data_IF_283807742451
#
_entry.id   IF_283807742451
#
_cell.length_a   1.000
_cell.length_b   1.000
_cell.length_c   1.000
_cell.angle_alpha   90.00
_cell.angle_beta   90.00
_cell.angle_gamma   90.00
#
_symmetry.space_group_name_H-M   'P 1'
#
loop_
_entity.id
_entity.type
_entity.pdbx_description
1 polymer ?
#
# COMPACT_ATOMS: atom_id res chain seq x y z
N UNK A 1 28.61 -15.84 -10.42
CA UNK A 1 27.25 -15.35 -11.11
C UNK A 1 27.15 -14.20 -11.53
N UNK A 2 26.76 -14.75 -13.22
CA UNK A 2 26.66 -13.40 -14.28
C UNK A 2 25.54 -12.47 -13.91
N UNK A 3 26.10 -11.00 -13.26
CA UNK A 3 25.45 -10.14 -13.37
C UNK A 3 25.09 -9.64 -14.79
N UNK A 4 24.28 -9.67 -15.76
CA UNK A 4 24.04 -9.15 -17.20
C UNK A 4 23.44 -7.81 -17.46
N UNK A 5 24.18 -6.50 -17.11
CA UNK A 5 23.53 -5.10 -17.21
C UNK A 5 23.33 -4.78 -18.36
N UNK A 6 21.99 -3.92 -19.43
CA UNK A 6 22.10 -3.38 -20.27
C UNK A 6 22.96 -2.02 -20.57
N UNK A 7 23.33 -1.95 -21.60
CA UNK A 7 24.36 -0.94 -22.43
C UNK A 7 24.47 0.44 -22.00
N UNK A 8 23.03 0.49 -21.85
CA UNK A 8 22.71 2.13 -20.78
C UNK A 8 23.51 2.52 -19.48
N UNK A 9 23.74 1.16 -19.15
CA UNK A 9 24.53 1.19 -17.40
C UNK A 9 25.74 1.24 -16.91
N UNK A 10 26.64 2.05 -17.79
CA UNK A 10 28.25 1.49 -17.84
C UNK A 10 28.71 2.26 -16.64
N UNK A 11 27.81 3.22 -15.72
CA UNK A 11 28.14 4.02 -14.50
C UNK A 11 28.12 3.15 -13.62
N UNK A 12 26.73 2.18 -13.64
CA UNK A 12 26.22 1.51 -12.57
C UNK A 12 26.88 -0.24 -12.69
N UNK A 13 27.80 -0.47 -13.78
CA UNK A 13 28.43 -1.41 -13.97
C UNK A 13 29.79 -1.27 -13.03
N UNK A 14 30.33 0.03 -13.15
CA UNK A 14 31.57 0.00 -12.70
C UNK A 14 30.89 0.30 -11.34
N UNK A 15 30.37 1.02 -10.28
CA UNK A 15 29.79 0.92 -9.06
C UNK A 15 29.60 -0.29 -8.77
N UNK A 16 29.05 -0.84 -8.97
CA UNK A 16 29.18 -2.41 -8.73
C UNK A 16 30.48 -3.04 -8.74
N UNK A 17 30.91 -3.34 -9.54
CA UNK A 17 32.58 -3.97 -9.74
C UNK A 17 33.56 -3.39 -8.57
N UNK A 18 33.07 -1.83 -8.64
CA UNK A 18 34.02 -1.51 -7.07
C UNK A 18 33.64 -1.65 -5.88
N UNK A 19 32.55 -2.24 -5.63
CA UNK A 19 32.11 -2.57 -4.35
C UNK A 19 33.11 -3.97 -3.19
N UNK A 20 33.15 -3.69 -2.19
CA UNK A 20 33.90 -4.55 -1.36
C UNK A 20 33.71 -5.88 -1.58
N UNK A 21 34.33 -6.95 -2.16
CA UNK A 21 34.62 -8.67 -1.97
C UNK A 21 33.36 -8.64 -2.33
N UNK A 22 32.57 -8.09 -3.85
CA UNK A 22 31.39 -8.10 -4.39
C UNK A 22 31.21 -9.67 -4.97
N UNK A 23 32.48 -9.95 -5.77
CA UNK A 23 32.26 -11.10 -6.54
C UNK A 23 32.77 -12.53 -5.82
N UNK A 24 33.33 -12.12 -4.40
CA UNK A 24 33.53 -13.11 -3.68
C UNK A 24 31.81 -14.31 -3.26
N UNK A 25 32.42 -15.21 -3.17
CA UNK A 25 31.15 -16.42 -2.91
C UNK A 25 31.53 -17.57 -2.04
N UNK A 26 32.59 -17.33 -1.51
CA UNK A 26 33.09 -18.39 -0.46
C UNK A 26 32.85 -18.65 0.78
N UNK A 27 31.73 -17.88 1.45
CA UNK A 27 31.25 -18.42 2.30
C UNK A 27 29.57 -17.96 1.97
N UNK A 28 29.07 -18.36 1.11
CA UNK A 28 27.63 -18.31 0.49
C UNK A 28 26.82 -17.08 0.28
N UNK A 29 27.93 -16.26 0.21
CA UNK A 29 27.05 -14.60 -0.05
C UNK A 29 26.29 -14.65 -1.14
N UNK A 30 25.38 -13.76 -1.61
CA UNK A 30 24.83 -13.40 -2.39
C UNK A 30 24.07 -12.11 -2.96
N UNK A 31 24.50 -11.85 -4.03
CA UNK A 31 23.99 -10.74 -5.22
C UNK A 31 22.87 -10.80 -5.56
N UNK A 32 22.38 -9.61 -5.47
CA UNK A 32 20.28 -9.36 -5.83
C UNK A 32 20.27 -8.00 -6.16
N UNK A 33 19.93 -7.94 -7.40
CA UNK A 33 19.97 -6.95 -8.43
C UNK A 33 18.25 -6.90 -8.85
N UNK A 34 17.41 -5.68 -7.55
CA UNK A 34 15.65 -5.29 -8.03
C UNK A 34 16.26 -4.54 -8.97
N UNK A 35 15.22 -4.67 -10.28
CA UNK A 35 14.29 -3.88 -10.78
C UNK A 35 13.01 -3.28 -10.97
N UNK A 36 12.54 -2.25 -10.73
CA UNK A 36 10.88 -2.30 -10.27
C UNK A 36 10.70 -0.82 -10.97
N UNK A 37 9.28 -0.46 -10.63
CA UNK A 37 8.94 0.88 -11.27
C UNK A 37 7.67 1.12 -10.29
N UNK A 38 7.83 2.13 -9.57
CA UNK A 38 6.68 3.33 -9.19
C UNK A 38 5.51 3.32 -10.21
N UNK A 39 4.29 2.32 -9.79
CA UNK A 39 3.35 2.12 -10.84
C UNK A 39 2.35 3.62 -10.05
N UNK A 40 1.80 4.08 -11.13
CA UNK A 40 1.09 4.89 -11.36
C UNK A 40 1.38 6.30 -10.26
N UNK A 41 3.00 6.45 -10.37
CA UNK A 41 3.36 6.90 -9.46
C UNK A 41 2.94 8.89 -9.75
N UNK A 42 2.50 9.46 -11.02
CA UNK A 42 2.03 10.27 -11.15
C UNK A 42 0.59 10.82 -10.58
N UNK A 43 0.03 9.46 -10.91
CA UNK A 43 -2.03 9.72 -10.95
C UNK A 43 -2.07 9.35 -9.47
N UNK A 44 -1.15 8.96 -8.64
CA UNK A 44 -1.54 8.88 -7.23
C UNK A 44 -0.92 9.98 -5.97
N UNK A 45 -0.15 11.06 -7.08
CA UNK A 45 -0.43 11.97 -5.79
C UNK A 45 -1.32 12.62 -5.87
N UNK A 46 -1.76 12.57 -4.15
CA UNK A 46 -2.50 13.70 -3.70
C UNK A 46 -2.25 15.12 -3.19
N UNK A 47 -2.72 15.78 -3.58
CA UNK A 47 -2.37 17.30 -4.27
C UNK A 47 -2.53 18.02 -2.78
N UNK A 48 -3.24 17.46 -1.68
CA UNK A 48 -3.11 17.63 -0.37
C UNK A 48 -1.41 17.67 0.52
N UNK A 49 -1.56 16.52 0.23
CA UNK A 49 0.19 16.18 0.60
C UNK A 49 0.82 16.83 0.11
N UNK A 50 0.95 16.70 -1.23
CA UNK A 50 1.72 17.91 -2.15
C UNK A 50 2.19 19.28 -1.29
N UNK A 51 0.56 19.61 -1.21
CA UNK A 51 0.85 21.16 -0.82
C UNK A 51 2.09 20.59 0.03
N UNK A 52 1.51 19.90 1.74
CA UNK A 52 2.25 20.28 2.50
C UNK A 52 3.75 19.70 2.73
N UNK A 53 4.12 19.03 1.24
CA UNK A 53 5.21 18.77 1.47
C UNK A 53 6.19 19.86 0.45
N UNK A 54 5.50 20.47 -0.60
CA UNK A 54 6.02 21.52 -1.32
C UNK A 54 6.32 22.96 -0.18
N UNK A 55 5.45 23.06 1.20
CA UNK A 55 5.69 24.58 1.77
C UNK A 55 6.86 23.97 2.70
N UNK A 56 7.55 22.50 2.86
CA UNK A 56 8.61 22.68 3.57
C UNK A 56 10.00 22.69 2.92
N UNK A 57 9.95 23.06 1.50
CA UNK A 57 11.07 23.40 0.43
C UNK A 57 11.34 24.39 -0.31
N UNK A 58 9.91 25.46 -0.52
CA UNK A 58 9.66 26.61 -1.33
C UNK A 58 8.75 27.41 -0.39
N UNK A 59 8.58 28.82 -0.64
CA UNK A 59 7.30 29.80 -0.15
C UNK A 59 6.15 29.57 -0.15
N UNK A 60 5.58 29.15 0.54
CA UNK A 60 4.17 29.08 0.70
C UNK A 60 2.83 29.10 -0.13
N UNK A 61 3.41 30.74 -1.15
CA UNK A 61 2.89 31.03 -2.14
C UNK A 61 2.86 30.10 -3.48
N UNK A 62 3.97 29.89 -3.43
CA UNK A 62 4.60 29.04 -4.86
C UNK A 62 3.94 27.49 -4.39
N UNK A 63 3.99 26.83 -3.50
CA UNK A 63 3.38 26.22 -2.93
C UNK A 63 1.80 26.13 -3.27
N UNK A 64 1.19 27.32 -2.83
CA UNK A 64 -0.18 27.06 -3.53
C UNK A 64 -0.09 27.32 -5.14
N UNK A 65 0.42 28.19 -5.59
CA UNK A 65 0.43 28.00 -6.94
C UNK A 65 0.62 26.57 -7.80
N UNK A 66 1.56 26.15 -7.32
CA UNK A 66 1.82 24.70 -7.85
C UNK A 66 1.08 23.50 -7.63
N UNK A 67 0.30 23.55 -6.40
CA UNK A 67 -0.95 22.76 -6.18
C UNK A 67 -2.29 22.65 -6.86
N UNK A 68 -2.49 24.66 -6.97
CA UNK A 68 -4.26 24.61 -7.28
C UNK A 68 -3.58 24.59 -8.70
N UNK A 69 -2.09 24.68 -9.55
CA UNK A 69 -2.38 24.80 -11.06
C UNK A 69 -2.36 23.02 -11.70
N UNK A 70 -1.99 21.88 -10.43
CA UNK A 70 -2.76 20.61 -11.02
C UNK A 70 -4.38 20.02 -10.97
N UNK A 71 -5.19 21.32 -10.02
CA UNK A 71 -6.38 21.06 -10.09
C UNK A 71 -7.25 22.04 -11.16
N UNK A 72 -7.12 22.04 -12.20
CA UNK A 72 -7.96 21.92 -13.30
C UNK A 72 -8.93 21.49 -14.16
N UNK A 73 -9.64 22.00 -15.13
CA UNK A 73 -10.62 21.29 -15.89
C UNK A 73 -9.47 20.85 -16.93
N UNK A 74 -9.77 19.58 -16.90
CA UNK A 74 -9.34 19.01 -18.73
C UNK A 74 -10.39 19.01 -19.73
N UNK A 75 -10.37 19.22 -20.65
CA UNK A 75 -11.25 18.55 -21.79
C UNK A 75 -10.37 18.35 -22.56
N UNK A 76 -11.42 17.26 -23.46
CA UNK A 76 -11.06 16.76 -24.49
C UNK A 76 -12.21 16.53 -26.17
N UNK A 77 -12.32 17.21 -26.79
CA UNK A 77 -13.77 17.13 -27.33
C UNK A 77 -14.66 17.91 -26.43
N UNK A 78 -15.95 16.96 -26.35
CA UNK A 78 -17.19 17.33 -25.23
C UNK A 78 -16.76 16.55 -23.82
N UNK A 79 -16.02 16.15 -23.49
CA UNK A 79 -15.58 15.56 -22.52
C UNK A 79 -14.85 16.81 -21.28
N UNK A 80 -15.47 16.59 -20.34
CA UNK A 80 -14.87 17.42 -19.32
C UNK A 80 -14.81 17.03 -17.59
N UNK A 81 -13.47 17.22 -17.23
CA UNK A 81 -12.95 16.57 -16.13
C UNK A 81 -12.34 17.27 -15.24
N UNK A 82 -12.66 17.39 -14.16
CA UNK A 82 -11.87 18.54 -12.46
C UNK A 82 -10.59 17.15 -12.31
N UNK A 83 -9.47 17.17 -12.55
CA UNK A 83 -8.53 16.82 -11.78
C UNK A 83 -8.46 16.86 -10.51
N UNK A 84 -9.39 16.39 -9.65
CA UNK A 84 -8.75 16.55 -8.27
C UNK A 84 -7.87 15.92 -7.42
N UNK A 85 -7.02 14.73 -8.38
CA UNK A 85 -6.16 13.73 -8.20
C UNK A 85 -5.11 13.30 -9.02
N UNK A 86 -3.89 13.38 -8.60
CA UNK A 86 -2.52 13.10 -9.16
C UNK A 86 -2.32 14.63 -9.95
N UNK A 87 -1.10 14.50 -10.63
CA UNK A 87 -0.17 15.38 -11.43
C UNK A 87 -0.29 15.24 -12.64
N UNK A 88 -0.47 17.19 -13.33
CA UNK A 88 -0.44 16.75 -14.66
C UNK A 88 0.66 17.15 -15.35
N UNK A 89 2.09 16.39 -15.72
CA UNK A 89 2.87 16.03 -16.87
C UNK A 89 3.25 16.97 -17.30
N UNK A 90 1.93 17.62 -18.19
CA UNK A 90 2.31 18.60 -18.83
C UNK A 90 2.68 20.10 -18.50
N UNK A 91 2.56 20.57 -17.04
CA UNK A 91 3.08 21.54 -16.13
C UNK A 91 4.89 21.56 -16.87
N UNK A 92 5.19 23.07 -16.69
CA UNK A 92 6.65 22.58 -16.78
C UNK A 92 7.63 22.42 -15.47
N UNK A 93 6.56 22.96 -14.42
CA UNK A 93 7.46 22.25 -12.71
C UNK A 93 6.95 21.20 -12.61
N UNK A 94 6.89 20.09 -13.57
CA UNK A 94 6.53 18.81 -13.38
C UNK A 94 7.28 17.94 -12.77
N UNK A 95 8.34 18.36 -13.82
CA UNK A 95 9.93 17.42 -13.35
C UNK A 95 10.20 17.88 -11.95
N UNK A 96 9.95 18.67 -11.83
CA UNK A 96 10.34 19.09 -10.22
C UNK A 96 9.52 18.51 -9.29
N UNK A 97 8.09 18.67 -9.35
CA UNK A 97 7.40 17.55 -8.70
C UNK A 97 7.36 16.15 -8.18
N UNK A 98 7.81 15.71 -10.03
CA UNK A 98 7.69 14.33 -9.42
C UNK A 98 8.84 14.00 -8.71
N UNK A 99 10.32 14.93 -9.39
CA UNK A 99 11.25 14.20 -8.90
C UNK A 99 11.64 14.54 -7.10
N UNK A 100 11.10 15.57 -6.22
CA UNK A 100 10.75 15.95 -5.44
C UNK A 100 9.92 14.36 -4.45
N UNK A 101 9.26 14.67 -4.99
CA UNK A 101 8.10 13.49 -4.68
C UNK A 101 8.34 11.83 -4.51
N UNK A 102 9.22 11.46 -6.06
CA UNK A 102 10.23 9.90 -5.87
C UNK A 102 11.22 9.94 -4.71
N UNK A 103 11.66 11.62 -4.54
CA UNK A 103 12.84 11.53 -3.51
C UNK A 103 12.06 11.46 -1.53
N UNK A 104 10.78 11.43 -1.19
CA UNK A 104 10.24 11.20 -0.58
C UNK A 104 9.60 9.78 -0.54
N UNK A 105 9.60 9.12 -1.50
CA UNK A 105 9.24 7.60 -1.88
C UNK A 105 10.65 6.83 -1.43
N UNK A 106 11.87 7.50 -2.14
CA UNK A 106 13.21 7.00 -1.92
C UNK A 106 13.51 6.75 -0.09
N UNK A 107 13.40 7.84 0.50
CA UNK A 107 13.24 7.43 1.96
C UNK A 107 13.20 6.77 2.84
N UNK A 108 11.53 6.37 2.08
CA UNK A 108 10.53 5.54 2.38
C UNK A 108 11.20 3.96 2.49
N UNK A 109 11.42 4.05 1.28
CA UNK A 109 12.10 2.31 0.83
C UNK A 109 13.83 2.46 1.24
N UNK A 110 14.77 3.48 1.51
CA UNK A 110 15.97 3.00 2.12
C UNK A 110 16.00 3.20 3.84
N UNK A 111 14.62 4.33 3.90
CA UNK A 111 14.82 4.57 5.29
C UNK A 111 15.73 5.73 5.45
N UNK A 112 15.72 6.48 6.81
CA UNK A 112 16.48 7.68 7.23
C UNK A 112 18.08 7.14 7.30
N UNK A 113 17.87 6.46 7.59
CA UNK A 113 19.65 6.04 8.36
C UNK A 113 20.37 5.45 6.99
N UNK A 114 20.03 4.43 6.47
CA UNK A 114 20.71 4.07 4.67
C UNK A 114 20.78 5.27 4.35
N UNK A 115 19.97 5.78 3.68
CA UNK A 115 19.99 7.39 2.73
C UNK A 115 20.65 8.42 3.37
N UNK A 116 20.86 8.83 4.80
CA UNK A 116 22.28 9.61 4.88
C UNK A 116 22.97 8.89 4.67
N UNK A 117 23.44 7.74 4.93
CA UNK A 117 25.08 6.77 4.57
C UNK A 117 25.32 6.82 3.29
N UNK A 118 24.55 6.97 2.22
CA UNK A 118 24.10 6.84 0.62
C UNK A 118 24.67 8.53 0.39
N UNK A 119 23.95 9.30 0.97
CA UNK A 119 24.52 10.78 0.50
C UNK A 119 25.38 11.67 1.40
N UNK A 120 25.61 11.06 2.73
CA UNK A 120 26.94 11.52 3.26
C UNK A 120 26.67 12.46 4.03
N UNK A 121 27.87 13.28 4.82
CA UNK A 121 27.10 14.56 5.60
C UNK A 121 26.70 15.61 4.64
N UNK A 122 26.14 16.47 5.31
CA UNK A 122 25.62 17.89 4.13
C UNK A 122 26.84 19.05 4.05
N UNK A 123 28.03 18.66 5.08
CA UNK A 123 29.18 19.64 4.69
C UNK A 123 29.77 18.43 3.93
N UNK A 124 29.90 17.48 3.79
CA UNK A 124 31.09 17.00 2.61
C UNK A 124 30.14 15.67 1.77
N UNK A 125 28.69 15.80 0.71
CA UNK A 125 28.20 15.00 0.25
C UNK A 125 28.67 14.00 -0.14
N UNK A 126 28.55 12.42 -0.49
CA UNK A 126 29.03 11.76 -1.45
C UNK A 126 29.21 11.97 -2.77
N UNK A 127 29.81 10.99 -3.65
CA UNK A 127 29.27 11.07 -4.96
C UNK A 127 28.51 9.74 -5.41
N UNK A 128 27.90 9.98 -6.56
CA UNK A 128 26.91 8.68 -7.05
C UNK A 128 27.81 7.57 -6.93
N UNK A 129 27.23 6.16 -6.06
CA UNK A 129 27.54 5.59 -6.21
C UNK A 129 29.20 4.94 -5.06
N UNK A 130 29.23 5.85 -3.81
CA UNK A 130 30.32 6.25 -3.23
C UNK A 130 29.89 5.69 -2.29
N UNK A 131 30.56 5.57 -0.84
CA UNK A 131 30.55 5.75 0.63
C UNK A 131 31.94 6.87 0.75
N UNK A 132 31.72 6.66 2.20
CA UNK A 132 33.02 7.90 2.88
C UNK A 132 34.15 6.66 3.63
N UNK A 133 33.44 5.34 3.54
CA UNK A 133 34.67 4.01 3.73
C UNK A 133 33.55 2.81 3.49
N UNK A 134 34.52 1.98 3.43
CA UNK A 134 34.05 0.27 3.33
C UNK A 134 32.96 -0.16 4.92
N UNK A 135 33.69 0.36 5.96
CA UNK A 135 32.53 0.02 7.08
C UNK A 135 30.87 0.76 6.60
N UNK A 136 30.90 1.38 6.22
CA UNK A 136 29.63 2.42 6.09
C UNK A 136 29.37 1.32 5.02
N UNK A 137 29.67 0.93 3.86
CA UNK A 137 29.19 0.05 2.68
C UNK A 137 28.65 -1.06 2.91
N UNK A 138 29.79 -1.91 4.14
CA UNK A 138 29.23 -3.14 4.59
C UNK A 138 28.09 -3.06 5.91
N UNK A 139 27.77 -1.89 6.29
CA UNK A 139 26.70 -1.96 7.36
C UNK A 139 25.63 -2.78 7.06
N UNK A 140 25.34 -2.51 5.71
CA UNK A 140 23.91 -2.57 5.65
C UNK A 140 23.45 -3.70 4.09
N UNK A 141 23.00 -4.77 4.17
CA UNK A 141 22.67 -5.26 2.56
C UNK A 141 22.57 -4.79 1.68
N UNK A 142 21.42 -3.51 1.32
CA UNK A 142 21.49 -2.26 0.61
C UNK A 142 22.49 -1.89 0.28
N UNK A 143 23.23 -2.18 -0.63
CA UNK A 143 24.54 -1.79 -1.28
C UNK A 143 24.62 -0.02 -2.29
N UNK A 144 24.08 -0.52 -3.39
CA UNK A 144 23.64 0.65 -4.18
C UNK A 144 22.03 0.82 -4.37
N UNK A 145 21.56 2.45 -4.66
CA UNK A 145 20.58 2.33 -5.28
C UNK A 145 20.41 4.14 -6.46
N UNK A 146 19.71 3.46 -7.19
CA UNK A 146 19.26 4.45 -8.02
C UNK A 146 18.20 4.72 -8.80
N UNK A 147 17.31 5.67 -8.73
CA UNK A 147 15.95 6.05 -9.25
C UNK A 147 16.04 6.96 -10.74
N UNK A 148 15.62 6.28 -11.61
CA UNK A 148 15.76 7.06 -13.25
C UNK A 148 13.94 7.27 -12.70
N UNK A 149 14.01 8.49 -12.11
CA UNK A 149 12.19 8.85 -12.40
C UNK A 149 11.58 8.11 -12.00
N UNK A 150 10.87 7.29 -12.70
CA UNK A 150 9.70 6.57 -12.00
C UNK A 150 10.77 4.74 -12.03
N UNK A 151 11.86 4.63 -12.50
CA UNK A 151 12.67 3.55 -12.53
C UNK A 151 13.12 3.10 -10.94
N UNK A 152 13.27 1.85 -10.23
CA UNK A 152 14.27 1.60 -9.21
C UNK A 152 14.94 0.30 -9.54
N UNK A 153 16.40 0.96 -9.40
CA UNK A 153 17.69 0.04 -9.39
C UNK A 153 17.87 0.53 -8.07
N UNK A 154 17.93 -1.82 -7.49
CA UNK A 154 18.84 -1.73 -5.96
C UNK A 154 19.38 -2.84 -6.06
N UNK A 155 20.45 -2.57 -5.63
CA UNK A 155 21.58 -3.69 -5.50
C UNK A 155 22.03 -4.04 -3.97
N UNK A 156 21.47 -5.51 -3.65
CA UNK A 156 21.36 -5.90 -2.30
C UNK A 156 22.86 -7.06 -2.34
N UNK A 157 23.63 -6.77 -1.00
CA UNK A 157 24.79 -7.82 -0.71
C UNK A 157 24.12 -8.42 0.35
N UNK A 158 23.64 -9.62 0.33
CA UNK A 158 23.63 -10.66 1.81
C UNK A 158 24.61 -11.36 2.14
N UNK A 159 24.63 -11.82 3.41
CA UNK A 159 25.49 -13.36 3.77
C UNK A 159 24.81 -14.01 3.76
N UNK A 160 25.29 -15.38 4.03
CA UNK A 160 24.43 -16.58 4.03
C UNK A 160 23.44 -16.46 5.11
N UNK A 161 24.03 -15.99 6.37
CA UNK A 161 22.66 -15.93 7.09
C UNK A 161 21.96 -14.92 6.67
N UNK A 162 21.89 -14.02 6.75
CA UNK A 162 20.77 -13.00 6.34
C UNK A 162 19.88 -13.58 4.80
N UNK A 163 20.72 -14.16 4.04
CA UNK A 163 20.25 -14.39 3.18
C UNK A 163 18.85 -15.96 3.44
N UNK A 164 19.02 -16.83 4.56
CA UNK A 164 18.52 -17.57 4.99
C UNK A 164 17.46 -16.96 5.76
N UNK A 165 17.72 -16.16 7.23
CA UNK A 165 16.55 -15.81 8.03
C UNK A 165 15.90 -15.09 6.87
N UNK A 166 16.39 -14.32 5.77
CA UNK A 166 15.11 -13.54 4.79
C UNK A 166 13.99 -14.53 4.50
N UNK A 167 14.49 -15.41 3.71
CA UNK A 167 14.11 -16.38 3.11
C UNK A 167 13.03 -17.41 4.05
N UNK A 168 13.51 -17.52 5.49
CA UNK A 168 12.91 -18.38 6.00
C UNK A 168 11.67 -17.81 6.48
N UNK A 169 11.80 -16.26 6.82
CA UNK A 169 10.70 -15.73 7.06
C UNK A 169 9.35 -15.14 6.09
N UNK A 170 9.95 -15.34 4.64
CA UNK A 170 9.43 -14.99 3.47
C UNK A 170 8.63 -16.62 3.37
N UNK A 171 8.80 -18.05 3.47
CA UNK A 171 8.22 -19.03 3.38
C UNK A 171 7.62 -19.25 4.54
N UNK A 172 7.56 -18.62 6.11
CA UNK A 172 6.88 -19.01 7.09
C UNK A 172 5.08 -17.87 6.45
N UNK A 173 5.48 -16.97 6.09
CA UNK A 173 4.29 -16.29 5.46
C UNK A 173 3.58 -16.51 4.22
N UNK A 174 4.71 -16.83 3.38
CA UNK A 174 4.03 -17.48 2.14
C UNK A 174 4.46 -18.99 1.67
N UNK A 175 3.99 -20.41 2.01
CA UNK A 175 4.27 -21.15 2.46
C UNK A 175 4.55 -21.52 1.21
N UNK A 176 5.68 -22.50 0.18
CA UNK A 176 5.22 -23.09 -0.79
C UNK A 176 5.86 -24.69 -0.66
N UNK A 177 4.69 -25.57 0.01
CA UNK A 177 4.93 -27.30 -0.10
C UNK A 177 5.32 -27.97 -1.49
N UNK A 178 4.80 -27.30 -2.20
CA UNK A 178 4.95 -27.65 -4.06
C UNK A 178 5.69 -27.12 -4.84
N UNK A 179 6.84 -26.36 -4.69
CA UNK A 179 7.65 -25.74 -5.00
C UNK A 179 7.62 -24.70 -6.36
N UNK A 180 6.05 -24.41 -6.15
CA UNK A 180 5.53 -23.85 -6.92
C UNK A 180 5.93 -22.25 -7.37
N UNK A 181 7.09 -22.18 -6.60
CA UNK A 181 7.99 -20.51 -7.04
C UNK A 181 8.21 -20.82 -7.82
N UNK A 182 8.96 -21.81 -8.94
CA UNK A 182 9.37 -21.63 -9.71
C UNK A 182 9.00 -21.36 -11.20
N UNK A 183 7.25 -21.72 -10.92
CA UNK A 183 6.54 -21.61 -12.02
C UNK A 183 6.18 -19.73 -12.24
N UNK A 184 6.38 -19.30 -13.67
CA UNK A 184 6.03 -18.04 -13.46
C UNK A 184 6.54 -16.98 -13.55
N UNK A 185 8.16 -17.77 -12.83
CA UNK A 185 9.23 -16.73 -12.83
C UNK A 185 9.64 -15.95 -13.96
N UNK A 186 9.62 -14.78 -14.14
CA UNK A 186 10.01 -14.06 -15.47
C UNK A 186 11.30 -14.04 -15.48
N UNK A 187 11.76 -14.63 -16.55
CA UNK A 187 13.52 -14.54 -16.98
C UNK A 187 13.46 -13.82 -17.96
N UNK A 188 14.81 -13.25 -18.71
CA UNK A 188 14.96 -12.69 -19.38
C UNK A 188 15.56 -13.33 -21.08
N UNK A 189 14.43 -13.47 -21.66
CA UNK A 189 14.41 -13.58 -22.87
C UNK A 189 15.44 -13.89 -24.43
N UNK A 190 16.12 -12.69 -23.92
CA UNK A 190 17.05 -11.85 -24.59
C UNK A 190 18.33 -12.99 -25.15
N UNK A 191 18.80 -13.24 -23.68
CA UNK A 191 19.99 -13.89 -23.40
C UNK A 191 20.29 -15.64 -24.02
N UNK A 192 21.01 -15.84 -24.48
CA UNK A 192 20.96 -17.34 -25.16
C UNK A 192 20.74 -18.09 -23.21
N UNK A 193 20.44 -19.04 -23.67
CA UNK A 193 20.17 -20.08 -21.94
C UNK A 193 20.75 -20.24 -21.33
N UNK A 194 22.47 -20.60 -21.49
CA UNK A 194 23.38 -20.64 -20.60
C UNK A 194 23.96 -19.40 -19.90
N UNK A 195 23.87 -18.29 -20.44
CA UNK A 195 23.56 -16.94 -20.33
C UNK A 195 22.53 -16.02 -19.36
N UNK A 196 21.33 -16.54 -19.65
CA UNK A 196 20.40 -16.67 -18.36
C UNK A 196 20.95 -16.89 -16.78
N UNK A 197 19.73 -16.27 -16.00
CA UNK A 197 20.03 -16.64 -14.77
C UNK A 197 19.05 -18.16 -14.62
N UNK A 198 20.04 -19.10 -13.69
CA UNK A 198 19.32 -20.18 -13.56
C UNK A 198 18.73 -20.43 -12.24
N UNK A 199 17.71 -21.00 -13.01
CA UNK A 199 16.69 -21.24 -11.82
C UNK A 199 16.40 -22.22 -10.89
N UNK A 200 16.98 -21.84 -10.26
CA UNK A 200 17.54 -22.95 -8.26
C UNK A 200 16.53 -22.35 -7.31
N UNK A 201 16.13 -22.94 -6.43
CA UNK A 201 14.88 -22.90 -5.63
C UNK A 201 15.36 -21.74 -4.68
N UNK A 202 16.61 -21.85 -4.28
CA UNK A 202 17.15 -21.17 -3.73
C UNK A 202 17.31 -19.40 -3.50
N UNK A 203 17.88 -19.25 -4.96
CA UNK A 203 17.89 -17.87 -5.51
C UNK A 203 16.36 -17.32 -6.00
N UNK A 204 15.30 -18.29 -6.07
CA UNK A 204 14.14 -17.47 -6.42
C UNK A 204 13.53 -17.10 -5.62
N UNK A 205 13.43 -18.04 -4.20
CA UNK A 205 12.68 -17.83 -3.02
C UNK A 205 13.57 -16.14 -2.56
N UNK A 206 14.75 -16.06 -2.62
CA UNK A 206 15.68 -15.02 -2.18
C UNK A 206 15.24 -13.96 -2.81
N UNK A 207 15.05 -13.99 -4.35
CA UNK A 207 14.29 -12.82 -5.19
C UNK A 207 12.60 -12.59 -4.81
N UNK A 208 12.09 -13.57 -4.81
CA UNK A 208 10.90 -13.24 -4.31
C UNK A 208 10.63 -12.48 -3.26
N UNK A 209 11.29 -12.80 -1.73
CA UNK A 209 11.73 -12.11 -0.49
C UNK A 209 12.24 -11.05 -0.74
N UNK A 210 13.06 -11.03 -1.18
CA UNK A 210 13.50 -9.41 -1.70
C UNK A 210 12.24 -8.21 -2.08
N UNK A 211 11.98 -9.00 -2.88
CA UNK A 211 10.55 -8.64 -3.76
C UNK A 211 9.78 -7.85 -2.94
N UNK A 212 9.36 -8.95 -1.82
CA UNK A 212 8.50 -8.86 -0.99
C UNK A 212 8.68 -7.78 -0.11
N UNK A 213 9.94 -7.94 0.25
CA UNK A 213 10.54 -6.60 1.80
C UNK A 213 10.21 -5.38 0.78
N UNK A 214 10.55 -5.10 -0.33
CA UNK A 214 10.23 -3.67 -0.83
C UNK A 214 8.82 -3.48 -0.98
N UNK A 215 8.23 -4.46 -1.35
CA UNK A 215 6.68 -4.30 -1.64
C UNK A 215 6.25 -3.80 0.10
N UNK A 216 6.44 -4.91 0.93
CA UNK A 216 6.10 -4.50 2.11
C UNK A 216 6.65 -3.30 2.74
N UNK A 217 7.48 -2.93 2.56
CA UNK A 217 8.05 -1.69 3.21
C UNK A 217 7.07 -0.09 2.32
N UNK A 218 6.79 -0.84 1.22
CA UNK A 218 5.76 0.46 0.32
C UNK A 218 4.42 0.25 0.57
N UNK A 219 3.95 -0.97 0.90
CA UNK A 219 2.52 -1.18 1.04
C UNK A 219 2.04 -0.83 2.73
N UNK A 220 3.02 -0.77 3.53
CA UNK A 220 2.70 -0.50 4.91
C UNK A 220 2.69 1.22 5.30
N UNK A 221 3.02 1.65 4.14
CA UNK A 221 3.82 3.20 4.48
C UNK A 221 2.80 4.41 3.29
N UNK A 222 2.58 4.01 1.49
CA UNK A 222 2.29 5.19 0.74
C UNK A 222 1.17 3.99 -0.15
N UNK A 223 1.43 2.98 -0.78
CA UNK A 223 0.93 2.81 -2.23
C UNK A 223 -0.13 1.66 -2.42
N UNK A 224 -0.29 1.07 -1.63
CA UNK A 224 -1.41 0.09 -1.30
C UNK A 224 -2.52 -0.35 -0.21
N UNK A 225 -2.59 1.24 0.62
CA UNK A 225 -3.89 1.27 0.84
C UNK A 225 -4.76 2.10 -0.32
N UNK A 226 -5.69 1.18 -0.66
CA UNK A 226 -7.00 2.00 -0.98
C UNK A 226 -7.24 3.24 -0.04
N UNK A 227 -6.52 4.70 -1.00
CA UNK A 227 -7.26 5.73 0.20
C UNK A 227 -8.26 5.62 1.03
N UNK A 228 -7.61 5.50 2.32
CA UNK A 228 -8.39 6.25 3.82
C UNK A 228 -8.67 7.25 4.02
N UNK A 229 -8.20 8.22 2.82
CA UNK A 229 -8.77 9.43 2.55
C UNK A 229 -10.11 9.68 1.99
N UNK A 230 -9.65 8.75 0.73
CA UNK A 230 -11.37 9.09 -0.02
C UNK A 230 -12.20 8.27 0.72
N UNK A 231 -13.27 9.34 1.56
CA UNK A 231 -14.28 9.02 2.51
C UNK A 231 -15.32 8.69 1.39
N UNK A 232 -15.07 7.16 1.85
CA UNK A 232 -16.24 6.18 1.40
C UNK A 232 -15.79 4.61 0.96
N UNK A 233 -14.13 3.95 1.51
CA UNK A 233 -14.47 2.89 1.53
C UNK A 233 -14.89 1.60 2.91
N UNK A 234 -15.72 1.25 2.15
CA UNK A 234 -16.29 -0.21 3.03
C UNK A 234 -15.88 -1.65 3.03
N UNK A 235 -15.84 -2.66 3.30
CA UNK A 235 -15.57 -4.16 3.45
C UNK A 235 -16.10 -4.73 4.92
N UNK A 236 -16.53 -6.28 4.27
CA UNK A 236 -17.20 -7.17 4.63
C UNK A 236 -16.27 -7.53 5.70
N UNK A 237 -16.62 -7.84 6.97
CA UNK A 237 -15.83 -8.40 8.25
C UNK A 237 -16.02 -9.96 8.39
N UNK A 238 -15.01 -11.00 8.04
CA UNK A 238 -15.00 -12.40 8.25
C UNK A 238 -14.58 -12.95 9.29
N UNK A 239 -14.99 -13.68 10.31
CA UNK A 239 -13.94 -14.53 10.95
C UNK A 239 -14.38 -15.69 11.70
N UNK A 240 -13.72 -16.26 12.66
CA UNK A 240 -13.97 -17.25 13.45
C UNK A 240 -13.42 -17.17 15.02
N UNK A 241 -14.56 -17.86 15.65
CA UNK A 241 -14.28 -17.78 17.31
C UNK A 241 -12.86 -18.92 17.09
N UNK A 242 -12.16 -18.55 18.24
CA UNK A 242 -11.01 -19.58 18.79
C UNK A 242 -11.58 -20.26 19.50
N UNK A 243 -11.04 -21.55 18.69
CA UNK A 243 -11.70 -23.10 19.76
C UNK A 243 -11.53 -22.93 21.13
N UNK A 244 -10.78 -21.86 22.13
CA UNK A 244 -10.74 -21.82 23.33
C UNK A 244 -11.52 -20.72 24.13
N UNK A 245 -11.84 -19.50 23.28
CA UNK A 245 -12.93 -19.02 23.68
C UNK A 245 -13.90 -18.39 22.50
N UNK A 246 -14.95 -19.29 22.77
CA UNK A 246 -16.19 -18.84 21.60
C UNK A 246 -16.86 -17.45 21.90
N UNK A 247 -16.62 -16.34 22.61
CA UNK A 247 -17.60 -15.46 23.17
C UNK A 247 -16.36 -14.17 22.32
N UNK A 248 -15.25 -14.83 22.14
CA UNK A 248 -13.88 -14.04 21.07
C UNK A 248 -14.39 -14.28 19.72
N UNK A 249 -14.38 -12.63 18.86
CA UNK A 249 -14.72 -12.84 17.59
C UNK A 249 -13.06 -12.35 16.89
N UNK A 250 -12.30 -13.48 16.32
CA UNK A 250 -11.51 -12.53 15.57
C UNK A 250 -11.81 -12.55 14.13
N UNK A 251 -11.28 -11.46 14.26
CA UNK A 251 -11.56 -10.62 12.14
C UNK A 251 -10.04 -11.70 11.29
N UNK A 252 -10.61 -12.30 10.49
CA UNK A 252 -9.38 -13.18 9.81
C UNK A 252 -9.47 -12.31 8.60
N UNK A 253 -10.26 -12.06 7.88
CA UNK A 253 -10.47 -11.14 6.96
C UNK A 253 -11.37 -10.01 6.29
N UNK A 254 -11.01 -8.99 5.59
CA UNK A 254 -11.81 -8.11 5.44
C UNK A 254 -11.81 -8.28 3.83
N UNK A 255 -13.17 -8.48 3.01
CA UNK A 255 -13.19 -8.30 1.95
C UNK A 255 -13.90 -7.01 1.66
N UNK A 256 -13.06 -6.63 0.57
CA UNK A 256 -13.82 -5.20 -0.18
C UNK A 256 -14.34 -5.37 -1.55
N UNK A 257 -15.69 -5.74 -1.59
CA UNK A 257 -16.55 -6.08 -2.96
C UNK A 257 -16.50 -4.14 -3.63
N UNK A 258 -16.52 -4.69 -5.10
CA UNK A 258 -16.89 -3.50 -5.98
C UNK A 258 -17.94 -2.36 -5.06
N UNK A 259 -17.66 -1.45 -4.75
CA UNK A 259 -18.24 -0.52 -4.46
C UNK A 259 -17.99 0.91 -4.93
N UNK A 260 -18.85 1.88 -4.67
CA UNK A 260 -18.82 3.34 -5.03
C UNK A 260 -20.13 3.99 -3.92
N UNK A 261 -19.30 5.51 -3.73
CA UNK A 261 -19.82 6.18 -2.54
C UNK A 261 -20.07 7.55 -2.81
N UNK A 262 -20.50 8.53 -2.02
CA UNK A 262 -19.45 9.69 -1.62
C UNK A 262 -18.79 10.13 -0.23
N UNK A 263 -18.56 11.20 0.12
CA UNK A 263 -18.09 11.35 1.48
C UNK A 263 -18.73 10.97 2.35
N UNK A 264 -20.19 11.08 2.03
CA UNK A 264 -21.31 10.87 3.32
C UNK A 264 -21.99 9.56 3.26
N UNK A 265 -21.94 8.55 1.95
CA UNK A 265 -22.77 7.54 2.01
C UNK A 265 -22.17 6.07 0.75
N UNK A 266 -22.42 5.08 1.37
CA UNK A 266 -21.27 4.14 0.79
C UNK A 266 -22.31 2.81 0.01
N UNK A 267 -22.25 3.08 -1.08
CA UNK A 267 -23.28 1.90 -1.27
C UNK A 267 -22.36 0.63 -1.70
N UNK A 268 -22.75 -0.61 -1.20
CA UNK A 268 -22.28 -1.94 -1.21
C UNK A 268 -22.99 -2.31 -2.23
N UNK A 269 -22.73 -4.02 -2.56
CA UNK A 269 -23.42 -4.69 -3.26
C UNK A 269 -24.44 -5.39 -2.15
N UNK A 270 -25.76 -5.64 -2.25
CA UNK A 270 -26.25 -6.55 -1.99
C UNK A 270 -26.44 -7.78 -1.28
N UNK A 271 -25.32 -8.84 -2.53
CA UNK A 271 -24.88 -10.15 -2.58
C UNK A 271 -23.92 -9.97 -1.52
N UNK A 272 -23.46 -10.67 -0.46
CA UNK A 272 -21.85 -11.34 0.11
C UNK A 272 -20.98 -11.92 -0.86
N UNK A 273 -19.97 -11.44 -0.98
CA UNK A 273 -19.20 -12.34 -2.31
C UNK A 273 -19.11 -13.84 -1.77
N UNK A 274 -18.44 -14.43 -2.52
CA UNK A 274 -18.65 -16.08 -2.45
C UNK A 274 -17.09 -16.07 -2.96
N UNK A 275 -16.76 -16.81 -2.20
CA UNK A 275 -15.34 -17.00 -2.40
C UNK A 275 -14.73 -18.63 -2.09
N UNK A 276 -13.45 -19.40 -2.22
CA UNK A 276 -12.99 -20.65 -1.43
C UNK A 276 -12.53 -19.99 -0.24
N UNK A 277 -11.70 -19.06 -0.10
CA UNK A 277 -11.56 -19.06 1.22
C UNK A 277 -12.38 -18.10 2.40
N UNK A 278 -13.56 -17.79 1.83
CA UNK A 278 -14.08 -17.61 2.87
C UNK A 278 -15.30 -18.96 3.03
N UNK A 279 -15.43 -20.13 2.79
CA UNK A 279 -15.99 -21.20 3.15
C UNK A 279 -16.05 -21.66 4.70
N UNK A 280 -14.93 -21.47 5.46
CA UNK A 280 -14.54 -21.91 6.79
C UNK A 280 -14.84 -20.55 7.96
N UNK A 281 -15.23 -19.08 7.13
CA UNK A 281 -15.44 -18.05 7.50
C UNK A 281 -16.43 -17.69 8.13
N UNK A 282 -17.43 -17.53 9.22
CA UNK A 282 -18.84 -16.36 9.53
C UNK A 282 -18.87 -14.82 8.82
N UNK A 283 -19.54 -14.17 8.80
CA UNK A 283 -19.58 -13.04 8.47
C UNK A 283 -19.62 -12.22 9.89
N UNK A 284 -19.35 -11.66 10.20
CA UNK A 284 -19.16 -10.87 11.57
C UNK A 284 -19.91 -9.26 11.97
N UNK A 285 -19.61 -8.84 10.40
CA UNK A 285 -20.46 -7.19 9.94
C UNK A 285 -19.68 -6.67 8.79
N UNK A 286 -19.44 -5.27 9.03
CA UNK A 286 -18.87 -4.35 7.59
C UNK A 286 -18.48 -3.46 8.44
N UNK A 287 -17.21 -2.82 7.91
CA UNK A 287 -16.29 -1.40 8.09
C UNK A 287 -16.98 -0.39 7.17
N UNK A 288 -16.55 0.78 7.45
CA UNK A 288 -16.94 1.55 6.43
C UNK A 288 -15.35 2.86 7.32
N UNK A 289 -15.43 3.87 6.11
CA UNK A 289 -14.35 4.64 6.53
C UNK A 289 -14.90 5.91 6.72
N UNK A 290 -14.81 7.24 7.43
CA UNK A 290 -15.59 8.51 7.48
C UNK A 290 -14.67 9.26 7.84
N UNK A 291 -14.50 10.35 7.25
CA UNK A 291 -13.83 11.71 7.28
C UNK A 291 -13.44 12.25 8.44
N UNK A 292 -14.55 12.62 9.57
CA UNK A 292 -14.74 12.83 10.80
C UNK A 292 -15.03 12.02 11.42
N UNK A 293 -15.27 11.84 12.87
CA UNK A 293 -15.67 10.92 14.09
C UNK A 293 -17.02 11.69 14.25
N UNK A 294 -17.92 10.83 14.22
CA UNK A 294 -19.61 11.21 14.86
C UNK A 294 -19.75 10.52 16.13
N UNK A 295 -20.49 11.88 16.85
CA UNK A 295 -21.15 10.90 18.08
C UNK A 295 -22.00 9.98 18.31
N UNK A 296 -22.60 10.10 17.21
CA UNK A 296 -23.67 9.06 16.73
C UNK A 296 -23.27 8.31 15.30
N UNK A 297 -23.91 6.98 15.27
CA UNK A 297 -23.71 6.32 14.03
C UNK A 297 -25.01 6.82 12.92
N UNK A 298 -24.32 6.99 11.75
CA UNK A 298 -25.43 7.89 10.66
C UNK A 298 -26.48 6.91 10.60
N UNK A 299 -27.36 7.88 10.46
CA UNK A 299 -28.49 6.57 10.03
C UNK A 299 -28.49 6.17 8.37
N UNK A 300 -28.12 6.49 8.00
CA UNK A 300 -27.57 6.24 6.61
C UNK A 300 -26.96 4.67 6.91
N UNK A 301 -26.30 4.43 7.85
CA UNK A 301 -25.64 3.48 7.96
C UNK A 301 -26.61 2.32 8.95
N UNK A 302 -27.46 3.04 9.43
CA UNK A 302 -28.59 1.87 9.93
C UNK A 302 -29.10 1.64 8.67
N UNK A 303 -29.82 2.45 8.19
CA UNK A 303 -30.66 1.72 7.03
C UNK A 303 -29.65 1.15 5.84
N UNK A 304 -28.50 0.73 5.84
CA UNK A 304 -27.69 -0.06 5.01
C UNK A 304 -27.38 -1.23 4.94
N UNK A 305 -26.95 -1.18 6.77
CA UNK A 305 -26.68 -2.45 7.63
C UNK A 305 -28.50 -3.24 7.13
N UNK A 306 -29.21 -2.16 7.61
CA UNK A 306 -30.90 -3.16 8.10
C UNK A 306 -30.87 -3.92 6.87
N UNK A 307 -30.80 -3.50 5.66
CA UNK A 307 -31.23 -3.22 3.99
C UNK A 307 -30.06 -5.27 4.18
N UNK A 308 -28.37 -4.71 4.27
CA UNK A 308 -27.61 -6.08 3.99
C UNK A 308 -28.14 -7.25 4.63
N UNK A 309 -28.53 -6.62 6.21
CA UNK A 309 -29.27 -8.15 6.72
C UNK A 309 -30.45 -8.57 6.52
N UNK A 310 -31.71 -7.82 5.93
CA UNK A 310 -32.57 -8.79 5.42
C UNK A 310 -32.43 -8.90 3.98
N UNK A 311 -31.59 -8.85 3.21
CA UNK A 311 -31.00 -9.67 1.69
C UNK A 311 -30.33 -10.94 2.28
N UNK A 312 -29.68 -10.62 3.45
CA UNK A 312 -28.58 -12.08 3.89
C UNK A 312 -28.98 -12.53 5.07
N UNK A 313 -29.72 -13.77 5.34
CA UNK A 313 -30.16 -14.57 6.39
C UNK A 313 -29.08 -15.71 6.83
N UNK A 314 -27.83 -14.99 6.76
CA UNK A 314 -26.49 -15.56 6.84
C UNK A 314 -26.20 -14.81 8.07
N UNK A 315 -26.25 -13.27 8.11
CA UNK A 315 -25.83 -12.45 9.22
C UNK A 315 -27.27 -12.66 10.38
N UNK A 316 -26.35 -12.85 11.71
CA UNK A 316 -27.26 -12.86 12.75
C UNK A 316 -27.51 -11.46 13.76
N UNK A 317 -28.63 -11.04 13.57
CA UNK A 317 -28.80 -9.36 14.09
C UNK A 317 -28.34 -8.83 15.96
N UNK A 318 -27.92 -10.14 16.44
CA UNK A 318 -27.25 -9.92 17.56
C UNK A 318 -25.73 -10.11 17.53
N UNK A 319 -25.36 -10.29 16.65
CA UNK A 319 -23.55 -11.00 16.46
C UNK A 319 -22.78 -9.81 15.44
N UNK A 320 -24.18 -9.41 14.45
CA UNK A 320 -23.45 -8.85 13.76
C UNK A 320 -22.71 -7.54 13.92
N UNK A 321 -21.79 -6.78 13.37
CA UNK A 321 -21.46 -5.06 14.20
C UNK A 321 -21.50 -4.25 12.74
N UNK A 322 -21.23 -2.99 13.00
CA UNK A 322 -21.04 -1.69 11.73
C UNK A 322 -19.89 -1.26 12.43
N UNK A 323 -18.29 -1.14 11.45
CA UNK A 323 -17.94 -0.45 12.79
C UNK A 323 -17.21 0.79 11.38
N UNK A 324 -17.21 1.70 12.57
CA UNK A 324 -16.83 3.13 11.74
C UNK A 324 -15.27 3.57 11.95
N UNK A 325 -14.78 3.41 11.12
CA UNK A 325 -12.96 4.09 11.35
C UNK A 325 -13.26 5.63 10.85
N UNK A 326 -12.78 6.12 12.14
CA UNK A 326 -12.91 7.85 11.53
C UNK A 326 -11.18 8.29 11.63
N UNK A 327 -10.67 9.16 10.48
CA UNK A 327 -9.45 8.89 10.03
C UNK A 327 -9.23 11.25 10.72
N UNK A 328 -8.69 11.36 11.64
CA UNK A 328 -8.50 12.45 12.09
C UNK A 328 -6.58 12.68 12.01
N UNK A 329 -6.24 14.11 11.82
CA UNK A 329 -5.42 13.82 11.61
C UNK A 329 -3.97 13.68 12.86
N UNK A 330 -3.34 12.70 12.22
CA UNK A 330 -3.04 11.96 13.40
C UNK A 330 -3.39 10.47 14.15
N UNK A 331 -4.60 10.27 14.13
CA UNK A 331 -5.00 9.10 14.02
C UNK A 331 -6.16 8.43 13.64
N UNK A 332 -6.42 7.48 13.96
CA UNK A 332 -7.75 6.63 13.05
C UNK A 332 -8.67 6.52 14.80
N UNK A 333 -9.89 6.80 14.86
CA UNK A 333 -10.46 6.19 16.06
C UNK A 333 -11.78 5.10 15.72
N UNK A 334 -11.39 3.78 16.19
CA UNK A 334 -12.53 3.28 15.34
C UNK A 334 -13.96 2.56 16.61
N UNK A 335 -15.21 2.81 16.26
CA UNK A 335 -16.16 2.13 17.16
C UNK A 335 -17.08 1.28 16.17
N UNK A 336 -17.25 0.52 16.85
CA UNK A 336 -18.45 -0.49 17.13
C UNK A 336 -19.66 -0.12 16.84
N UNK A 337 -20.74 -0.95 16.67
CA UNK A 337 -22.12 -0.32 16.98
C UNK A 337 -22.87 -1.64 16.58
N UNK A 338 -24.05 -2.29 17.07
CA UNK A 338 -24.36 -2.91 16.95
C UNK A 338 -26.22 -2.40 16.99
N UNK A 339 -26.75 -3.07 15.57
CA UNK A 339 -27.97 -2.24 15.78
C UNK A 339 -29.22 -3.03 17.06
N UNK A 340 -30.20 -2.24 17.32
CA UNK A 340 -30.94 -2.67 18.34
C UNK A 340 -32.18 -3.15 17.25
N UNK A 341 -33.00 -4.02 17.87
CA UNK A 341 -34.01 -4.24 17.30
C UNK A 341 -35.30 -3.70 16.13
N UNK A 342 -35.29 -2.53 17.42
CA UNK A 342 -36.04 -1.15 16.72
C UNK A 342 -35.67 -0.54 15.98
N UNK A 343 -34.00 -0.34 15.79
CA UNK A 343 -33.13 0.47 14.62
C UNK A 343 -33.12 -0.06 13.38
N UNK A 344 -33.61 -1.69 13.47
CA UNK A 344 -33.39 -2.67 12.34
C UNK A 344 -34.61 -2.31 11.68
N UNK A 345 -35.98 -2.21 12.65
CA UNK A 345 -37.31 -2.13 12.12
C UNK A 345 -37.35 -0.43 10.93
N UNK A 346 -36.65 0.74 11.75
CA UNK A 346 -36.48 1.61 11.30
C UNK A 346 -35.19 1.96 10.19
N UNK A 347 -34.60 1.14 9.91
CA UNK A 347 -33.59 1.59 8.92
C UNK A 347 -34.43 0.21 7.82
N UNK A 348 -35.05 -0.67 7.96
CA UNK A 348 -35.83 -1.19 6.78
C UNK A 348 -36.65 -0.24 6.29
N UNK A 349 -37.21 0.38 6.84
CA UNK A 349 -38.33 0.77 6.14
C UNK A 349 -38.18 2.40 5.57
N UNK A 350 -36.60 2.78 6.34
CA UNK A 350 -36.33 4.21 5.96
C UNK A 350 -36.13 4.23 4.28
N UNK A 351 -36.99 4.85 3.88
CA UNK A 351 -36.54 5.43 2.02
C UNK A 351 -35.94 7.05 2.11
N UNK A 352 -35.68 7.72 3.48
CA UNK A 352 -34.71 8.96 3.17
C UNK A 352 -33.58 9.32 3.29
N UNK A 353 -33.32 9.61 2.56
CA UNK A 353 -31.38 9.92 2.43
C UNK A 353 -30.95 11.07 2.77
N UNK A 354 -31.56 11.88 3.42
CA UNK A 354 -31.29 13.65 4.08
C UNK A 354 -30.59 12.86 5.47
N UNK A 355 -29.57 14.32 5.93
CA UNK A 355 -29.13 14.01 7.46
C UNK A 355 -29.57 14.26 8.46
N UNK A 356 -30.86 14.34 8.57
CA UNK A 356 -32.01 13.98 9.44
C UNK A 356 -32.74 13.68 9.23
N UNK A 357 -33.32 12.17 8.69
CA UNK A 357 -34.36 11.57 8.33
C UNK A 357 -35.62 11.58 9.82
N UNK A 358 -36.78 11.42 9.55
CA UNK A 358 -37.67 11.22 10.66
C UNK A 358 -37.98 9.88 11.44
N UNK A 359 -37.61 10.59 13.00
CA UNK A 359 -37.53 8.88 13.77
C UNK A 359 -36.47 8.67 14.39
N UNK A 360 -35.70 9.07 13.52
CA UNK A 360 -34.28 8.32 13.79
C UNK A 360 -34.33 8.66 15.31
N UNK A 361 -33.43 8.07 16.30
CA UNK A 361 -33.36 7.53 17.75
C UNK A 361 -31.72 7.42 18.33
N UNK A 362 -30.88 8.09 19.02
CA UNK A 362 -30.09 7.21 19.63
C UNK A 362 -30.53 5.87 20.17
N UNK A 363 -31.68 5.48 20.10
CA UNK A 363 -31.70 4.02 20.82
C UNK A 363 -32.10 2.98 19.98
N UNK A 364 -31.24 3.31 18.88
CA UNK A 364 -31.77 2.77 17.74
C UNK A 364 -30.43 1.75 17.29
N UNK A 365 -29.37 2.01 18.14
CA UNK A 365 -27.71 1.34 18.06
C UNK A 365 -27.51 1.01 19.36
N UNK A 366 -26.80 0.38 20.18
CA UNK A 366 -25.65 0.32 20.93
C UNK A 366 -24.21 0.13 20.32
N UNK A 367 -23.92 0.52 21.44
CA UNK A 367 -21.88 1.21 21.12
C UNK A 367 -21.41 -0.04 22.00
#
# INVERSE_FOLDING_TARGET
MNLVLSPSNCLQSQGINNLQDVWDVGEGECNVLLESRFEKLYEKIDLTLLNRLLRLIVDHNIADYMTAKNNVVINYKDMNHTNSYGIIRGLQFASFVTQYYGLVLDLLVLGLHRASEMAGPPQMPNEFLTFQDTQTETSHPIRLFCRYVDRIHLFFRFSADDAKDLIQRYLTEHPDPNNENIVGYNNKKCWPRDARMRLMKHDKNKSKTTYLLYHCQHCRQLHHLPNLRIGGGAGFLYGVSPPDNPQVKEIRCIVMPPQWGTHQTINLPNLLPNHQYLKDMEPLGWIHTQPNELPQLSPQDISTHSKIMMDNPVWDGEKTIVITCSFTPGSCSLTAYKLTPSGFEWGSKNTDKGNNPKGYLPSHYER
#
